data_IF_065236693618
#
_entry.id   IF_065236693618
#
_cell.length_a   1.000
_cell.length_b   1.000
_cell.length_c   1.000
_cell.angle_alpha   90.00
_cell.angle_beta   90.00
_cell.angle_gamma   90.00
#
_symmetry.space_group_name_H-M   'P 1'
#
loop_
_entity.id
_entity.type
_entity.pdbx_description
1 polymer ?
#
# COMPACT_ATOMS: atom_id res chain seq x y z
N UNK A 1 9.47 21.89 21.81
CA UNK A 1 8.44 21.28 20.86
C UNK A 1 7.24 21.59 22.60
N UNK A 2 6.01 21.68 22.08
CA UNK A 2 5.28 22.08 23.27
C UNK A 2 4.01 20.78 22.49
N UNK A 3 4.42 19.50 23.46
CA UNK A 3 3.25 18.62 22.86
C UNK A 3 3.29 17.57 24.42
N UNK A 4 1.84 18.00 24.93
CA UNK A 4 1.48 17.19 26.26
C UNK A 4 1.21 15.61 26.02
N UNK A 5 0.98 15.54 24.42
CA UNK A 5 0.79 14.44 24.61
C UNK A 5 1.51 13.28 23.70
N UNK A 6 2.25 12.38 23.68
CA UNK A 6 3.14 11.73 23.23
C UNK A 6 2.36 11.02 21.85
N UNK A 7 2.35 11.11 20.76
CA UNK A 7 2.29 10.92 19.28
C UNK A 7 0.90 12.36 18.83
N UNK A 8 0.78 13.04 19.62
CA UNK A 8 0.05 14.37 19.15
C UNK A 8 1.19 15.19 18.54
N UNK A 9 0.48 15.87 17.46
CA UNK A 9 0.58 17.33 16.96
C UNK A 9 1.26 18.33 18.24
N UNK A 10 2.30 19.25 18.20
CA UNK A 10 2.09 20.55 19.35
C UNK A 10 0.97 21.19 19.12
N UNK A 11 0.64 21.48 20.43
CA UNK A 11 -0.28 22.38 20.58
C UNK A 11 -0.18 23.78 19.90
N UNK A 12 -0.65 24.15 18.99
CA UNK A 12 -1.21 25.52 18.58
C UNK A 12 -0.09 25.39 17.09
N UNK A 13 -0.09 24.33 16.91
CA UNK A 13 0.51 23.85 15.61
C UNK A 13 -0.24 23.25 14.76
N UNK A 14 -1.36 23.77 14.42
CA UNK A 14 -3.00 23.38 13.36
C UNK A 14 -2.68 23.16 11.91
N UNK A 15 -1.67 24.30 11.56
CA UNK A 15 -1.76 24.09 9.83
C UNK A 15 -0.30 23.26 10.04
N UNK A 16 -0.50 22.04 9.16
CA UNK A 16 0.85 21.23 8.59
C UNK A 16 0.78 19.88 9.26
N UNK A 17 1.86 19.36 9.76
CA UNK A 17 2.53 18.36 10.75
C UNK A 17 3.82 18.47 10.90
N UNK A 18 4.35 18.56 12.09
CA UNK A 18 5.49 19.00 12.81
C UNK A 18 6.71 17.60 12.81
N UNK A 19 5.91 16.21 12.54
CA UNK A 19 6.60 15.01 12.81
C UNK A 19 7.02 14.63 11.00
N UNK A 20 6.37 15.49 9.71
CA UNK A 20 6.53 14.88 8.36
C UNK A 20 8.46 14.56 8.26
N UNK A 21 8.76 15.73 7.90
CA UNK A 21 9.83 15.49 7.73
C UNK A 21 10.94 14.90 8.44
N UNK A 22 10.70 14.22 10.10
CA UNK A 22 11.08 13.04 10.49
C UNK A 22 10.54 11.92 9.76
N UNK A 23 9.35 11.56 9.51
CA UNK A 23 8.37 10.77 9.31
C UNK A 23 8.88 10.17 7.82
N UNK A 24 9.23 11.76 7.24
CA UNK A 24 9.74 10.51 5.80
C UNK A 24 11.01 10.73 5.44
N UNK A 25 12.02 11.07 6.19
CA UNK A 25 13.46 10.46 6.90
C UNK A 25 13.50 9.05 6.77
N UNK A 26 12.51 8.85 7.90
CA UNK A 26 12.57 7.07 8.46
C UNK A 26 11.84 6.33 7.31
N UNK A 27 11.37 6.80 6.59
CA UNK A 27 10.40 6.07 5.74
C UNK A 27 11.82 6.05 4.09
N UNK A 28 12.55 7.39 3.93
CA UNK A 28 13.14 6.71 2.80
C UNK A 28 14.57 6.25 2.87
N UNK A 29 14.92 6.23 4.42
CA UNK A 29 15.88 5.30 4.65
C UNK A 29 15.53 3.97 4.87
N UNK A 30 14.43 3.61 5.09
CA UNK A 30 13.96 2.03 5.24
C UNK A 30 13.42 1.96 4.02
N UNK A 31 12.94 2.50 2.79
CA UNK A 31 12.97 2.02 1.94
C UNK A 31 14.02 2.05 0.78
N UNK A 32 15.18 2.31 1.30
CA UNK A 32 16.52 2.49 0.98
C UNK A 32 17.27 1.11 1.11
N UNK A 33 17.13 0.96 2.21
CA UNK A 33 17.68 -0.71 2.59
C UNK A 33 16.65 -1.72 2.85
N UNK A 34 15.23 -1.49 1.85
CA UNK A 34 14.92 -2.68 2.10
C UNK A 34 14.15 -3.00 3.52
N UNK A 35 14.03 -2.33 4.66
CA UNK A 35 13.52 -2.64 6.31
C UNK A 35 12.15 -1.52 6.48
N UNK A 36 11.45 -2.15 7.19
CA UNK A 36 10.11 -1.75 7.30
C UNK A 36 10.40 0.05 8.54
N UNK A 37 9.26 0.46 8.19
CA UNK A 37 8.92 1.86 8.83
C UNK A 37 7.57 1.35 9.56
N UNK A 38 8.50 1.68 10.98
CA UNK A 38 7.75 1.58 12.06
C UNK A 38 7.45 3.01 12.83
N UNK A 39 6.09 3.39 13.13
CA UNK A 39 5.87 4.54 13.65
C UNK A 39 5.81 4.75 15.16
N UNK A 40 5.94 5.18 15.79
CA UNK A 40 5.91 5.14 17.55
C UNK A 40 4.91 5.20 17.79
N UNK A 41 4.67 5.45 19.38
CA UNK A 41 3.36 5.30 20.05
C UNK A 41 2.54 6.76 20.18
N UNK A 42 1.33 6.06 20.77
CA UNK A 42 0.50 7.35 20.84
C UNK A 42 -0.24 6.76 22.44
N UNK A 43 0.09 7.82 23.30
CA UNK A 43 -0.18 7.65 24.40
C UNK A 43 -1.30 7.33 25.17
N UNK A 44 -2.08 8.23 24.46
CA UNK A 44 -3.64 8.15 25.19
C UNK A 44 -4.93 6.93 24.50
N UNK A 45 -4.24 5.72 25.60
CA UNK A 45 -4.22 4.59 25.14
C UNK A 45 -6.24 4.17 24.73
N UNK A 46 -6.83 4.49 25.47
CA UNK A 46 -8.17 4.84 25.18
C UNK A 46 -8.86 5.95 24.28
N UNK A 47 -8.28 6.71 23.78
CA UNK A 47 -8.41 7.28 22.55
C UNK A 47 -8.67 7.10 21.08
N UNK A 48 -9.15 5.96 20.75
CA UNK A 48 -8.74 5.17 19.51
C UNK A 48 -9.08 5.91 18.41
N UNK A 49 -10.35 7.14 18.38
CA UNK A 49 -10.57 7.82 17.29
C UNK A 49 -9.00 8.86 16.89
N UNK A 50 -8.44 9.38 18.06
CA UNK A 50 -7.01 9.75 17.53
C UNK A 50 -6.12 8.61 17.31
N UNK A 51 -6.15 7.88 17.90
CA UNK A 51 -5.19 6.62 17.12
C UNK A 51 -5.15 6.15 16.20
N UNK A 52 -6.60 6.49 15.51
CA UNK A 52 -6.72 6.28 13.86
C UNK A 52 -6.46 7.78 13.07
N UNK A 53 -6.81 8.53 13.29
CA UNK A 53 -6.09 9.81 12.83
C UNK A 53 -4.91 9.83 12.86
N UNK A 54 -3.98 9.40 13.81
CA UNK A 54 -2.82 9.78 13.94
C UNK A 54 -2.20 8.45 13.12
N UNK A 55 -2.36 7.36 13.51
CA UNK A 55 -1.94 6.30 12.76
C UNK A 55 -2.40 6.02 10.81
N UNK A 56 -3.37 7.05 10.58
CA UNK A 56 -3.76 7.10 9.06
C UNK A 56 -2.69 8.33 8.71
N UNK A 57 -1.75 9.12 9.10
CA UNK A 57 -1.37 10.10 8.80
C UNK A 57 0.34 9.41 8.49
N UNK A 58 0.63 8.50 9.18
CA UNK A 58 2.12 7.52 8.70
C UNK A 58 1.54 6.75 7.57
N UNK A 59 0.60 6.10 8.30
CA UNK A 59 -0.24 4.97 6.88
C UNK A 59 -0.14 5.50 5.64
N UNK A 60 -0.53 6.64 5.91
CA UNK A 60 -0.84 7.93 3.70
C UNK A 60 0.81 8.00 3.39
N UNK A 61 1.44 7.68 4.16
CA UNK A 61 3.41 8.03 3.77
C UNK A 61 3.92 6.63 3.52
N UNK A 62 3.16 5.69 3.57
CA UNK A 62 3.44 4.37 3.33
C UNK A 62 4.41 3.44 4.19
N UNK A 63 4.21 3.84 5.35
CA UNK A 63 4.78 3.03 6.95
C UNK A 63 4.06 1.83 7.03
N UNK A 64 4.78 0.62 7.29
CA UNK A 64 4.62 -0.89 7.85
C UNK A 64 3.40 -0.93 8.64
N UNK A 65 3.32 -0.15 9.82
CA UNK A 65 2.83 -0.23 11.28
C UNK A 65 3.39 1.15 12.32
N UNK A 66 2.74 0.88 13.33
CA UNK A 66 2.47 1.85 13.93
C UNK A 66 2.45 0.61 16.06
N UNK A 67 3.74 1.18 16.89
CA UNK A 67 3.53 0.98 18.27
C UNK A 67 2.09 1.08 19.20
N UNK A 68 1.31 -0.39 19.71
CA UNK A 68 0.44 -0.50 19.58
C UNK A 68 0.94 -0.42 21.58
N UNK A 69 0.15 0.25 22.20
CA UNK A 69 0.28 0.04 23.63
C UNK A 69 -0.94 -0.37 24.89
N UNK A 70 -2.00 -0.67 24.11
CA UNK A 70 -3.38 -1.13 24.71
C UNK A 70 -3.54 -2.27 23.42
N UNK A 71 -4.65 -3.58 23.94
CA UNK A 71 -5.16 -4.30 23.08
C UNK A 71 -6.43 -3.24 22.43
N UNK A 72 -7.14 -2.45 22.93
CA UNK A 72 -7.86 -1.90 22.16
C UNK A 72 -7.60 -0.90 20.76
N UNK A 73 -6.18 -0.55 20.87
CA UNK A 73 -5.48 0.00 19.15
C UNK A 73 -5.30 -1.25 18.67
N UNK A 74 -5.14 -2.26 18.55
CA UNK A 74 -5.10 -3.39 17.99
C UNK A 74 -5.79 -3.38 16.74
N UNK A 75 -7.11 -3.89 16.69
CA UNK A 75 -7.90 -3.70 15.76
C UNK A 75 -7.47 -2.38 14.48
N UNK A 76 -7.80 -0.95 15.19
CA UNK A 76 -7.38 -0.43 14.55
C UNK A 76 -6.42 0.54 13.73
N UNK A 77 -5.46 -0.56 14.43
CA UNK A 77 -3.98 -0.47 13.80
C UNK A 77 -3.83 -1.54 12.90
N UNK A 78 -4.59 -3.06 12.88
CA UNK A 78 -4.32 -3.69 11.88
C UNK A 78 -5.04 -3.19 10.90
N UNK A 79 -6.03 -2.61 10.74
CA UNK A 79 -7.07 -2.08 9.50
C UNK A 79 -6.55 -1.22 8.98
N UNK A 80 -5.58 0.00 9.68
CA UNK A 80 -5.18 1.25 9.18
C UNK A 80 -3.86 0.58 8.38
N UNK A 81 -3.12 -0.14 8.56
CA UNK A 81 -1.79 -0.61 7.78
C UNK A 81 -1.89 -2.23 6.59
N UNK A 82 -3.12 -2.71 7.02
CA UNK A 82 -3.54 -3.65 5.88
C UNK A 82 -3.60 -2.54 4.41
N UNK A 83 -3.60 -3.71 3.49
CA UNK A 83 -4.61 -3.12 2.14
C UNK A 83 -5.70 -3.58 2.54
N UNK A 84 -6.27 -2.64 1.42
CA UNK A 84 -7.96 -3.25 2.07
C UNK A 84 -8.16 -4.14 0.65
N UNK A 85 -9.68 -4.92 0.72
CA UNK A 85 -9.89 -6.01 0.05
C UNK A 85 -9.77 -5.94 -1.47
N UNK A 86 -10.33 -4.65 -1.94
CA UNK A 86 -10.26 -4.00 -3.77
C UNK A 86 -8.65 -3.82 -3.93
N UNK A 87 -7.79 -3.11 -2.68
CA UNK A 87 -6.58 -3.06 -3.08
C UNK A 87 -5.52 -4.56 -3.81
N UNK A 88 -5.99 -5.28 -2.77
CA UNK A 88 -5.22 -6.73 -2.43
C UNK A 88 -6.07 -7.37 -3.65
N UNK A 89 -7.01 -7.82 -4.16
CA UNK A 89 -7.39 -8.40 -5.29
C UNK A 89 -7.19 -7.70 -6.64
N UNK A 90 -6.87 -6.39 -7.00
CA UNK A 90 -6.65 -6.11 -7.85
C UNK A 90 -4.77 -6.05 -8.08
N UNK A 91 -4.27 -5.97 -6.51
CA UNK A 91 -2.72 -6.31 -6.95
C UNK A 91 -2.24 -7.72 -7.35
N UNK A 92 -3.28 -8.84 -7.13
CA UNK A 92 -2.67 -10.33 -7.42
C UNK A 92 -3.56 -10.32 -9.04
N UNK A 93 -4.42 -9.44 -9.67
CA UNK A 93 -4.54 -9.31 -10.28
C UNK A 93 -3.60 -8.95 -11.48
N UNK A 94 -3.15 -7.37 -11.43
CA UNK A 94 -2.65 -7.19 -11.66
C UNK A 94 -0.76 -8.06 -12.26
N UNK A 95 -0.65 -8.62 -10.96
CA UNK A 95 0.66 -9.49 -10.91
C UNK A 95 0.39 -10.59 -11.79
N UNK A 96 -0.48 -11.18 -11.95
CA UNK A 96 -1.06 -12.64 -13.07
C UNK A 96 -1.26 -12.16 -14.35
N UNK A 97 -1.63 -10.91 -14.60
CA UNK A 97 -1.96 -10.18 -16.27
C UNK A 97 -0.40 -9.79 -16.67
N UNK A 98 0.40 -9.41 -15.31
CA UNK A 98 1.61 -9.30 -16.12
C UNK A 98 2.72 -10.32 -16.13
N UNK A 99 2.80 -11.18 -15.41
CA UNK A 99 2.98 -12.46 -15.59
C UNK A 99 2.96 -13.18 -17.17
N UNK A 100 1.42 -12.97 -17.37
CA UNK A 100 1.01 -13.52 -18.73
C UNK A 100 1.59 -12.64 -19.97
N UNK A 101 1.32 -11.20 -19.97
CA UNK A 101 2.27 -10.53 -21.27
C UNK A 101 3.34 -10.58 -21.39
N UNK A 102 4.34 -10.59 -20.36
CA UNK A 102 6.07 -10.42 -20.29
C UNK A 102 6.11 -11.98 -20.80
N UNK A 103 5.41 -13.11 -20.41
CA UNK A 103 5.68 -14.45 -20.74
C UNK A 103 5.65 -14.33 -22.48
N UNK A 104 6.48 -15.54 -23.07
CA UNK A 104 6.32 -15.69 -24.46
C UNK A 104 5.30 -15.91 -24.87
N UNK A 105 4.19 -16.41 -24.38
CA UNK A 105 2.86 -16.42 -25.11
C UNK A 105 1.95 -15.54 -24.83
N UNK A 106 2.50 -14.61 -23.82
CA UNK A 106 1.99 -13.12 -23.91
C UNK A 106 2.06 -11.76 -24.98
N UNK A 107 3.42 -12.55 -25.66
CA UNK A 107 3.99 -11.87 -26.73
C UNK A 107 5.08 -10.83 -26.29
N UNK A 108 5.66 -11.37 -25.21
CA UNK A 108 7.10 -10.87 -24.50
C UNK A 108 7.05 -9.01 -24.68
N UNK A 109 5.91 -8.05 -23.68
CA UNK A 109 5.36 -6.85 -23.47
C UNK A 109 5.50 -6.74 -22.02
N UNK A 110 6.90 -5.74 -22.45
CA UNK A 110 7.26 -4.88 -20.93
C UNK A 110 5.99 -4.10 -20.56
N UNK A 111 4.77 -3.04 -21.78
CA UNK A 111 4.26 -2.69 -20.74
C UNK A 111 2.93 -3.16 -21.64
N UNK A 112 1.30 -3.37 -20.97
CA UNK A 112 0.25 -3.59 -21.32
C UNK A 112 -0.99 -2.98 -21.22
N UNK A 113 -2.41 -3.07 -21.36
CA UNK A 113 -3.19 -2.39 -20.73
C UNK A 113 -4.02 -3.68 -20.14
N UNK A 114 -4.43 -3.84 -18.95
CA UNK A 114 -5.51 -4.44 -18.14
C UNK A 114 -6.94 -3.51 -17.96
N UNK A 115 -7.95 -3.48 -18.65
CA UNK A 115 -8.77 -2.91 -18.88
C UNK A 115 -8.60 -1.46 -19.41
N UNK A 116 -8.69 -0.23 -18.57
CA UNK A 116 -8.32 1.03 -19.64
C UNK A 116 -7.38 1.51 -18.19
N UNK A 117 -6.47 0.58 -17.46
CA UNK A 117 -5.03 0.96 -17.36
C UNK A 117 -4.20 0.45 -17.57
N UNK A 118 -3.16 0.70 -17.90
CA UNK A 118 -1.56 0.93 -18.63
C UNK A 118 -0.58 0.33 -17.07
N UNK A 119 -0.38 -0.86 -17.32
CA UNK A 119 0.34 -1.98 -16.17
C UNK A 119 1.43 -1.99 -16.73
N UNK A 120 2.69 -1.88 -16.18
CA UNK A 120 4.36 -1.77 -16.14
C UNK A 120 5.17 -2.46 -14.79
N UNK A 121 6.59 -2.78 -15.26
CA UNK A 121 7.26 -3.29 -14.18
C UNK A 121 7.09 -2.39 -13.10
N UNK A 122 6.74 -1.01 -13.31
CA UNK A 122 6.56 -0.17 -11.96
C UNK A 122 5.31 -0.30 -11.08
N UNK A 123 4.36 -0.60 -11.81
CA UNK A 123 3.17 -1.14 -11.65
C UNK A 123 2.92 -2.24 -10.45
N UNK A 124 3.74 -3.43 -11.44
CA UNK A 124 4.02 -5.05 -10.91
C UNK A 124 4.67 -4.63 -9.22
N UNK A 125 5.18 -3.74 -9.26
CA UNK A 125 6.31 -3.84 -7.83
C UNK A 125 5.70 -3.42 -6.87
N UNK A 126 4.87 -2.72 -7.09
CA UNK A 126 3.79 -1.56 -6.30
C UNK A 126 2.82 -2.69 -5.79
N UNK A 127 2.49 -3.06 -6.67
CA UNK A 127 1.26 -4.69 -6.44
C UNK A 127 2.01 -5.91 -5.82
N UNK A 128 3.08 -5.61 -5.51
CA UNK A 128 3.73 -6.85 -4.75
C UNK A 128 4.10 -6.51 -3.97
N UNK A 129 4.31 -5.32 -2.95
CA UNK A 129 3.74 -4.76 -2.31
C UNK A 129 2.61 -4.87 -1.55
N UNK A 130 1.33 -4.67 -1.98
CA UNK A 130 0.30 -4.75 -1.83
C UNK A 130 0.17 -6.10 -1.43
N UNK A 131 0.01 -7.37 -2.58
CA UNK A 131 -0.26 -8.36 -2.45
C UNK A 131 0.59 -9.31 -1.13
N UNK A 132 2.49 -8.86 -1.18
CA UNK A 132 2.57 -8.93 0.06
C UNK A 132 2.00 -8.89 1.80
N UNK A 133 1.60 -7.70 1.93
CA UNK A 133 0.90 -7.16 2.63
C UNK A 133 -0.48 -8.09 3.48
N UNK A 134 -0.99 -8.29 2.17
CA UNK A 134 -2.75 -8.73 2.13
C UNK A 134 -2.44 -10.04 2.59
N UNK A 135 -1.42 -10.84 1.76
CA UNK A 135 -0.95 -12.32 2.55
C UNK A 135 -0.44 -12.53 3.54
N UNK A 136 0.24 -11.49 4.06
CA UNK A 136 0.68 -11.91 5.70
C UNK A 136 -0.31 -11.02 6.80
N UNK A 137 -1.43 -10.37 6.37
CA UNK A 137 -2.22 -10.01 6.88
C UNK A 137 -3.52 -11.22 6.90
N UNK A 138 -2.94 -11.64 6.21
CA UNK A 138 -4.03 -13.65 6.06
C UNK A 138 -5.39 -13.07 5.00
N UNK A 139 -5.55 -12.36 4.06
CA UNK A 139 -6.47 -12.11 3.26
C UNK A 139 -6.47 -13.42 2.10
N UNK A 140 -7.33 -13.37 1.69
CA UNK A 140 -7.80 -14.20 0.52
C UNK A 140 -8.69 -13.12 -0.31
N UNK A 141 -7.90 -13.91 -1.73
CA UNK A 141 -8.53 -12.80 -2.97
C UNK A 141 -10.02 -13.66 -3.09
N UNK A 142 -10.97 -12.49 -3.33
CA UNK A 142 -12.40 -12.48 -3.45
C UNK A 142 -12.63 -12.21 -5.01
N UNK A 143 -12.05 -11.56 -6.22
CA UNK A 143 -11.71 -11.02 -7.63
C UNK A 143 -11.82 -12.83 -8.22
N UNK A 144 -11.97 -12.39 -9.02
CA UNK A 144 -11.77 -14.02 -9.93
C UNK A 144 -10.51 -13.74 -10.98
N UNK A 145 -9.48 -14.70 -11.38
CA UNK A 145 -8.32 -14.47 -11.82
C UNK A 145 -8.08 -13.82 -12.72
N UNK A 146 -6.84 -13.48 -13.56
CA UNK A 146 -6.92 -13.32 -14.56
C UNK A 146 -7.20 -14.12 -16.12
N UNK A 147 -7.73 -13.59 -16.76
CA UNK A 147 -8.41 -14.62 -17.92
C UNK A 147 -7.42 -14.30 -19.25
N UNK A 148 -6.90 -15.13 -19.99
CA UNK A 148 -5.98 -14.58 -21.00
C UNK A 148 -6.55 -14.52 -22.16
N UNK A 149 -6.80 -13.58 -22.80
CA UNK A 149 -7.01 -13.46 -24.23
C UNK A 149 -6.77 -14.58 -25.05
N UNK A 150 -8.50 -15.27 -25.44
CA UNK A 150 -8.46 -16.26 -26.29
C UNK A 150 -8.00 -16.24 -27.66
N UNK A 151 -7.93 -14.65 -28.29
CA UNK A 151 -7.97 -14.55 -29.83
C UNK A 151 -6.15 -13.80 -29.67
N UNK A 152 -5.38 -14.37 -30.37
CA UNK A 152 -4.06 -13.93 -31.53
C UNK A 152 -4.08 -12.95 -31.91
N UNK A 153 -5.68 -12.20 -32.89
CA UNK A 153 -5.58 -11.39 -33.42
C UNK A 153 -5.79 -9.93 -32.89
N UNK A 154 -6.09 -9.69 -31.76
CA UNK A 154 -6.31 -8.30 -31.33
C UNK A 154 -4.74 -6.96 -30.93
N UNK A 155 -4.14 -8.26 -31.24
CA UNK A 155 -2.72 -7.24 -31.22
C UNK A 155 -2.14 -6.18 -32.75
N UNK A 156 -3.20 -6.51 -33.46
CA UNK A 156 -2.59 -5.50 -34.89
C UNK A 156 -3.33 -4.35 -35.02
N UNK A 157 -4.53 -3.69 -34.05
CA UNK A 157 -5.74 -2.90 -34.35
C UNK A 157 -4.87 -1.79 -33.44
N UNK A 158 -4.39 -2.15 -32.29
CA UNK A 158 -3.13 -0.46 -31.69
C UNK A 158 -2.48 0.31 -32.34
N UNK A 159 -1.78 -0.35 -33.48
CA UNK A 159 -0.54 0.45 -34.69
C UNK A 159 -1.12 1.37 -35.39
N UNK A 160 -2.41 2.02 -35.90
CA UNK A 160 -3.25 2.52 -36.15
C UNK A 160 -3.93 3.67 -35.92
N UNK A 161 -3.59 4.30 -34.80
CA UNK A 161 -4.73 5.44 -34.43
C UNK A 161 -3.63 6.44 -33.89
#
# INVERSE_FOLDING_TARGET
MRARVVGEQPEGYDVGDAYHHALMTILVAARAHGVAAIDGPYLKVRDIEAFRRVAGRSAALGYDGKWVLHPDQIAAGNEIFSPRQDEYDHAELVLEAYEWHTSAAGGARGAVMLGDEMIDEASRKMALVVAAKGRAAGMRRQSGPFVPPTDHKQASAARKS
#
